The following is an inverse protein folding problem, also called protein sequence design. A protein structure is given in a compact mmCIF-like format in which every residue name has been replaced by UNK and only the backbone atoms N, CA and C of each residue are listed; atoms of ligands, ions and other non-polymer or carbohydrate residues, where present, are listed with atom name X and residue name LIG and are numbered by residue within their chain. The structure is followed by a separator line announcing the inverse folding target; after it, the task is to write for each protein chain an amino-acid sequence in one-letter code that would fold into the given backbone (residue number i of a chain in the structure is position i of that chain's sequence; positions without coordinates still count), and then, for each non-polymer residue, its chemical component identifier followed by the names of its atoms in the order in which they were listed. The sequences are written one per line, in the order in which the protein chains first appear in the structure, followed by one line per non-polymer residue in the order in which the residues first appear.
data_IF_842713855908
#
_entry.id   IF_842713855908
#
_cell.length_a   1.000
_cell.length_b   1.000
_cell.length_c   1.000
_cell.angle_alpha   90.00
_cell.angle_beta   90.00
_cell.angle_gamma   90.00
#
_symmetry.space_group_name_H-M   'P 1'
#
loop_
_entity.id
_entity.type
_entity.pdbx_description
1 polymer ?
#
# COMPACT_ATOMS: atom_id res chain seq x y z
N UNK A 1 20.84 -1.01 12.31
CA UNK A 1 21.01 -2.56 11.86
C UNK A 1 19.59 -3.17 12.15
N UNK A 2 19.37 -3.86 10.89
CA UNK A 2 18.05 -4.67 11.46
C UNK A 2 18.46 -6.12 11.76
N UNK A 3 17.64 -6.27 13.04
CA UNK A 3 17.69 -7.39 13.55
C UNK A 3 17.34 -9.02 12.67
N UNK A 4 18.53 -9.83 12.84
CA UNK A 4 18.28 -11.26 12.25
C UNK A 4 16.78 -11.80 12.23
N UNK A 5 16.61 -11.66 13.80
CA UNK A 5 15.06 -11.98 13.41
C UNK A 5 13.71 -11.12 12.98
N UNK A 6 13.91 -10.35 12.76
CA UNK A 6 12.90 -9.03 12.03
C UNK A 6 13.35 -9.31 10.26
N UNK A 7 14.67 -9.29 10.15
CA UNK A 7 14.62 -9.98 8.45
C UNK A 7 14.27 -11.30 8.21
N UNK A 8 14.04 -12.43 8.90
CA UNK A 8 13.64 -13.54 8.96
C UNK A 8 11.61 -13.44 8.84
N UNK A 9 11.24 -12.97 9.65
CA UNK A 9 10.10 -12.72 9.88
C UNK A 9 9.19 -11.84 8.67
N UNK A 10 10.20 -10.98 8.31
CA UNK A 10 9.76 -9.86 6.66
C UNK A 10 9.72 -10.73 5.71
N UNK A 11 10.88 -11.78 5.24
CA UNK A 11 10.69 -12.90 4.47
C UNK A 11 9.62 -13.85 4.45
N UNK A 12 9.25 -14.38 5.88
CA UNK A 12 8.10 -15.06 5.78
C UNK A 12 6.98 -14.46 5.08
N UNK A 13 6.86 -13.33 5.92
CA UNK A 13 5.55 -12.62 4.90
C UNK A 13 5.74 -12.34 3.69
N UNK A 14 6.64 -11.73 3.12
CA UNK A 14 7.14 -11.57 2.04
C UNK A 14 6.66 -13.13 0.66
N UNK A 15 6.97 -14.00 1.36
CA UNK A 15 7.00 -15.90 1.09
C UNK A 15 5.27 -15.41 0.81
N UNK A 16 4.94 -15.52 1.79
CA UNK A 16 3.60 -16.33 2.07
C UNK A 16 2.71 -15.47 1.47
N UNK A 17 2.70 -14.01 0.90
CA UNK A 17 2.27 -12.83 -0.18
C UNK A 17 2.38 -13.18 -2.05
N UNK A 18 3.39 -14.04 -2.00
CA UNK A 18 3.91 -14.83 -2.98
C UNK A 18 5.08 -13.68 -3.88
N UNK A 19 5.19 -12.82 -2.49
CA UNK A 19 6.34 -11.64 -3.68
C UNK A 19 7.65 -11.67 -3.31
N UNK A 20 7.86 -13.09 -2.90
CA UNK A 20 8.94 -13.52 -3.07
C UNK A 20 9.25 -15.10 -3.11
N UNK A 21 10.12 -15.62 -4.24
CA UNK A 21 10.41 -16.84 -4.40
C UNK A 21 11.64 -17.26 -3.55
N UNK A 22 12.06 -18.84 -2.97
CA UNK A 22 12.77 -19.19 -2.33
C UNK A 22 13.58 -20.35 -3.02
N UNK A 23 14.83 -20.37 -2.99
CA UNK A 23 15.41 -21.98 -3.60
C UNK A 23 16.22 -22.12 -2.37
N UNK A 24 16.34 -23.26 -2.32
CA UNK A 24 17.47 -24.25 -1.58
C UNK A 24 18.77 -24.24 -2.42
N UNK A 25 20.07 -23.49 -1.91
CA UNK A 25 21.52 -23.66 -2.64
C UNK A 25 22.43 -24.18 -1.13
N UNK A 26 22.36 -25.55 -1.38
CA UNK A 26 23.18 -26.54 -0.41
C UNK A 26 22.05 -26.08 1.32
N UNK A 27 23.15 -25.56 2.21
CA UNK A 27 22.79 -25.12 3.22
C UNK A 27 22.22 -23.54 2.96
N UNK A 28 22.07 -23.17 2.33
CA UNK A 28 21.79 -21.32 2.01
C UNK A 28 19.99 -21.31 1.37
N UNK A 29 19.25 -20.74 1.61
CA UNK A 29 18.19 -20.17 0.99
C UNK A 29 18.66 -19.04 0.51
N UNK A 30 18.56 -19.45 -1.04
CA UNK A 30 18.04 -17.54 -1.45
C UNK A 30 16.85 -17.62 -2.02
N UNK A 31 16.66 -16.01 -1.60
CA UNK A 31 15.60 -15.19 -1.57
C UNK A 31 15.30 -14.66 -2.98
N UNK A 32 14.15 -14.34 -3.94
CA UNK A 32 14.19 -13.45 -5.09
C UNK A 32 13.21 -12.62 -5.09
N UNK A 33 12.84 -11.38 -5.79
CA UNK A 33 12.03 -10.66 -5.59
C UNK A 33 10.89 -11.35 -7.16
N UNK A 34 9.71 -11.39 -6.26
CA UNK A 34 8.69 -11.45 -7.16
C UNK A 34 7.77 -9.94 -8.03
N UNK A 35 7.93 -9.61 -9.16
CA UNK A 35 7.29 -8.68 -9.17
C UNK A 35 5.65 -8.70 -9.86
N UNK A 36 5.25 -9.77 -9.73
CA UNK A 36 4.23 -9.83 -10.41
C UNK A 36 2.95 -10.01 -9.63
N UNK A 37 2.74 -10.44 -8.26
CA UNK A 37 2.18 -10.14 -7.22
C UNK A 37 1.71 -9.03 -7.29
N UNK A 38 2.76 -7.73 -6.74
CA UNK A 38 2.82 -6.34 -6.68
C UNK A 38 2.09 -5.97 -7.74
N UNK A 39 2.16 -6.04 -9.18
CA UNK A 39 1.55 -5.99 -10.31
C UNK A 39 -0.17 -6.25 -10.16
N UNK A 40 -0.61 -7.44 -9.33
CA UNK A 40 -1.39 -7.40 -9.58
C UNK A 40 -2.31 -6.48 -8.35
N UNK A 41 -1.72 -6.49 -7.37
CA UNK A 41 -1.91 -5.53 -6.20
C UNK A 41 -2.12 -3.74 -6.93
N UNK A 42 -1.46 -3.32 -7.59
CA UNK A 42 -1.34 -2.42 -8.34
C UNK A 42 -2.47 -2.27 -9.59
N UNK A 43 -2.54 -3.16 -10.22
CA UNK A 43 -3.89 -3.28 -10.96
C UNK A 43 -5.18 -2.85 -10.40
N UNK A 44 -5.45 -3.72 -9.36
CA UNK A 44 -6.37 -3.62 -8.60
C UNK A 44 -6.82 -2.44 -8.42
N UNK A 45 -5.69 -1.80 -7.17
CA UNK A 45 -5.67 -0.36 -6.92
C UNK A 45 -6.49 0.50 -8.42
N UNK A 46 -5.73 0.39 -9.49
CA UNK A 46 -5.63 1.10 -10.37
C UNK A 46 -7.01 1.27 -10.92
N UNK A 47 -7.67 -0.05 -10.77
CA UNK A 47 -9.09 -0.08 -10.62
C UNK A 47 -10.35 0.79 -9.94
N UNK A 48 -10.09 0.53 -8.78
CA UNK A 48 -10.43 1.78 -8.36
C UNK A 48 -10.34 3.19 -7.60
N UNK A 49 -8.88 3.43 -8.27
CA UNK A 49 -8.51 4.62 -8.30
C UNK A 49 -9.40 5.52 -8.72
N UNK A 50 -9.98 5.54 -9.96
CA UNK A 50 -11.17 6.49 -10.61
C UNK A 50 -12.24 6.96 -9.72
N UNK A 51 -12.46 6.15 -8.83
CA UNK A 51 -13.64 5.97 -7.73
C UNK A 51 -13.64 6.61 -6.79
N UNK A 52 -12.29 6.17 -6.34
CA UNK A 52 -12.01 7.55 -5.06
C UNK A 52 -11.17 9.31 -5.65
N UNK A 53 -11.05 8.76 -6.50
CA UNK A 53 -10.52 10.15 -7.05
C UNK A 53 -11.59 11.30 -7.39
N UNK A 54 -12.86 10.72 -8.24
CA UNK A 54 -14.01 11.45 -8.01
C UNK A 54 -14.41 11.57 -6.82
N UNK A 55 -14.81 10.85 -5.93
CA UNK A 55 -15.35 11.16 -4.32
C UNK A 55 -14.72 12.24 -4.00
N UNK A 56 -13.33 12.55 -4.21
CA UNK A 56 -12.58 13.49 -3.70
C UNK A 56 -12.88 14.23 -4.34
N UNK A 57 -12.40 14.76 -5.46
CA UNK A 57 -13.37 15.63 -6.66
C UNK A 57 -14.22 16.28 -5.97
N UNK A 58 -15.21 15.40 -6.00
CA UNK A 58 -16.60 16.30 -5.49
C UNK A 58 -16.92 17.06 -4.17
N UNK A 59 -16.34 16.17 -3.04
CA UNK A 59 -15.38 16.27 -2.18
C UNK A 59 -14.91 17.78 -1.63
N UNK A 60 -13.81 18.11 -2.74
CA UNK A 60 -12.84 19.75 -2.35
C UNK A 60 -13.97 20.16 -3.00
N UNK A 61 -15.12 20.02 -4.01
CA UNK A 61 -16.14 21.11 -4.97
C UNK A 61 -17.10 21.71 -3.83
N UNK A 62 -17.64 20.74 -3.03
CA UNK A 62 -18.61 21.30 -1.70
C UNK A 62 -17.52 22.10 -1.01
N UNK A 63 -16.48 21.57 -0.68
CA UNK A 63 -15.73 22.38 0.74
C UNK A 63 -15.11 24.06 0.02
N UNK A 64 -15.04 23.91 -1.65
CA UNK A 64 -14.97 25.02 -2.10
C UNK A 64 -15.89 25.31 -2.25
N UNK A 65 -17.14 25.38 -2.42
CA UNK A 65 -18.52 26.04 -2.57
C UNK A 65 -18.94 26.91 -1.01
N UNK A 66 -18.84 25.62 -0.14
CA UNK A 66 -19.36 26.39 1.49
C UNK A 66 -18.57 27.26 1.56
N UNK A 67 -17.57 28.03 1.26
CA UNK A 67 -16.17 29.05 1.85
C UNK A 67 -15.53 28.63 2.98
N UNK A 68 -14.74 29.78 3.71
CA UNK A 68 -14.25 29.09 4.85
C UNK A 68 -15.79 29.14 5.64
N UNK A 69 -16.17 28.37 6.52
CA UNK A 69 -17.61 28.70 7.70
C UNK A 69 -16.50 29.27 8.71
N UNK A 70 -17.39 30.72 8.86
CA UNK A 70 -16.77 31.57 10.14
C UNK A 70 -17.31 30.53 10.91
N UNK A 71 -16.13 30.31 11.78
CA UNK A 71 -16.61 29.29 13.14
C UNK A 71 -17.17 30.34 14.08
N UNK A 72 -18.69 30.85 14.32
CA UNK A 72 -19.12 31.65 14.95
C UNK A 72 -18.62 31.50 16.10
N UNK A 73 -18.19 32.86 16.36
CA UNK A 73 -17.58 33.04 17.99
C UNK A 73 -18.78 33.03 18.87
N UNK A 74 -18.88 32.34 19.32
CA UNK A 74 -19.76 31.97 20.80
C UNK A 74 -18.93 32.35 21.80
N UNK A 75 -19.58 33.61 22.05
CA UNK A 75 -19.66 33.97 23.44
C UNK A 75 -19.84 33.17 24.34
#
# INVERSE_FOLDING_TARGET
RVSQPGVSKQLRILKEGGMVSVRRDGRRRLYSVRGDPLREATRWLGFYAPFWEGRLTRMDGLLAAEGPRKRAKRR
#
